data_IF_696052685960
#
_entry.id   IF_696052685960
#
_cell.length_a   1.000
_cell.length_b   1.000
_cell.length_c   1.000
_cell.angle_alpha   90.00
_cell.angle_beta   90.00
_cell.angle_gamma   90.00
#
_symmetry.space_group_name_H-M   'P 1'
#
loop_
_entity.id
_entity.type
_entity.pdbx_description
1 polymer ?
#
# COMPACT_ATOMS: atom_id res chain seq x y z
N UNK A 1 -3.49 14.11 19.44
CA UNK A 1 -2.98 13.28 20.21
C UNK A 1 -3.46 14.33 21.78
N UNK A 2 -4.20 13.70 22.66
CA UNK A 2 -4.25 14.53 23.80
C UNK A 2 -3.20 14.25 24.56
N UNK A 3 -2.47 15.34 25.13
CA UNK A 3 -1.05 14.78 26.22
C UNK A 3 -1.55 14.93 27.61
N UNK A 4 -1.92 13.41 27.64
CA UNK A 4 -2.09 12.79 29.02
C UNK A 4 -0.63 12.96 30.03
N UNK A 5 -0.20 13.73 29.67
CA UNK A 5 1.04 14.39 30.38
C UNK A 5 0.17 15.02 31.76
N UNK A 6 0.59 14.36 32.72
CA UNK A 6 0.25 15.14 34.36
C UNK A 6 0.96 16.26 34.09
N UNK A 7 0.54 17.71 34.10
CA UNK A 7 1.78 18.84 34.54
C UNK A 7 2.20 18.89 35.84
N UNK A 8 3.24 19.23 35.73
CA UNK A 8 4.10 19.24 37.46
C UNK A 8 3.30 20.05 38.37
N UNK A 9 2.00 20.50 38.32
CA UNK A 9 1.47 20.76 39.55
C UNK A 9 -0.13 19.74 39.58
N UNK A 10 -0.40 18.92 38.94
CA UNK A 10 -1.28 18.10 39.28
C UNK A 10 -0.39 16.63 39.40
N UNK A 11 0.82 16.44 38.56
CA UNK A 11 1.28 15.10 38.89
C UNK A 11 0.74 14.08 40.37
N UNK A 12 1.55 12.91 40.38
CA UNK A 12 0.84 12.27 41.29
C UNK A 12 1.75 12.48 43.02
N UNK A 13 3.04 13.13 42.52
CA UNK A 13 4.08 13.62 43.23
C UNK A 13 3.33 15.14 44.09
N UNK A 14 3.19 16.10 43.25
CA UNK A 14 2.60 17.02 43.60
C UNK A 14 1.25 16.96 44.24
N UNK A 15 0.34 15.77 44.10
CA UNK A 15 -0.67 15.59 45.06
C UNK A 15 0.05 14.76 46.08
N UNK A 16 0.91 14.07 46.80
CA UNK A 16 1.56 13.75 47.48
C UNK A 16 1.96 15.01 48.64
N UNK A 17 2.59 16.15 48.08
CA UNK A 17 3.48 17.00 48.69
C UNK A 17 1.99 17.63 49.27
N UNK A 18 1.04 17.95 48.71
CA UNK A 18 -0.31 18.93 49.05
C UNK A 18 -0.74 17.85 49.88
N UNK A 19 -0.98 16.76 49.92
CA UNK A 19 -2.28 15.47 50.81
C UNK A 19 -1.09 16.10 52.62
N UNK A 20 0.44 15.32 52.14
CA UNK A 20 1.08 15.87 53.30
C UNK A 20 1.23 17.17 53.90
N UNK A 21 1.45 18.19 52.67
CA UNK A 21 0.76 19.18 53.90
C UNK A 21 -0.25 19.59 54.63
N UNK A 22 -1.63 19.08 53.58
CA UNK A 22 -2.95 19.29 54.36
C UNK A 22 -2.94 18.28 55.67
N UNK A 23 -2.60 17.18 55.77
CA UNK A 23 -2.16 16.31 56.56
C UNK A 23 -1.71 16.78 58.02
N UNK A 24 -0.68 17.48 57.39
CA UNK A 24 0.17 18.78 58.86
C UNK A 24 -0.64 19.85 59.57
N UNK A 25 -1.25 20.75 58.20
CA UNK A 25 -2.22 21.81 58.92
C UNK A 25 -3.45 21.56 59.70
N UNK A 26 -3.99 19.65 59.34
CA UNK A 26 -5.42 20.08 60.30
C UNK A 26 -5.14 19.87 61.82
N UNK A 27 -5.07 21.11 62.14
CA UNK A 27 -5.39 20.90 63.75
C UNK A 27 -7.29 21.44 63.55
N UNK A 28 -7.92 20.03 64.69
CA UNK A 28 -8.90 19.97 65.24
C UNK A 28 -10.49 20.12 64.37
N UNK A 29 -10.60 20.58 63.23
CA UNK A 29 -11.66 20.95 62.25
C UNK A 29 -11.84 19.65 61.39
N UNK A 30 -11.96 18.33 61.64
CA UNK A 30 -11.55 17.35 60.60
C UNK A 30 -13.22 16.63 60.79
N UNK A 31 -14.38 17.47 60.90
CA UNK A 31 -15.30 16.91 61.01
C UNK A 31 -16.24 17.84 60.60
N UNK A 32 -16.26 18.92 60.22
CA UNK A 32 -17.06 20.24 59.56
C UNK A 32 -17.20 20.81 58.17
N UNK A 33 -16.14 20.10 57.97
CA UNK A 33 -15.99 20.54 56.43
C UNK A 33 -15.57 19.14 55.72
N UNK A 34 -15.41 18.90 54.38
CA UNK A 34 -15.47 17.66 53.55
C UNK A 34 -14.16 18.37 52.60
N UNK A 35 -12.95 18.11 52.89
CA UNK A 35 -11.60 18.46 52.02
C UNK A 35 -10.72 17.79 51.24
N UNK A 36 -11.77 16.55 50.84
CA UNK A 36 -11.23 15.51 49.88
C UNK A 36 -10.99 14.66 50.35
N UNK A 37 -10.83 13.35 49.60
CA UNK A 37 -10.36 11.98 49.71
C UNK A 37 -9.13 11.87 51.10
N UNK A 38 -8.63 12.65 50.22
CA UNK A 38 -6.97 12.58 51.64
C UNK A 38 -7.07 13.52 52.66
N UNK A 39 -8.15 14.43 52.90
CA UNK A 39 -8.50 14.92 53.88
C UNK A 39 -8.66 14.38 55.17
N UNK A 40 -9.39 13.38 55.04
CA UNK A 40 -9.21 12.70 56.23
C UNK A 40 -7.80 12.00 57.36
N UNK A 41 -8.01 12.02 58.74
CA UNK A 41 -7.06 12.28 59.59
C UNK A 41 -6.07 11.11 59.32
N UNK A 42 -5.02 10.88 59.04
CA UNK A 42 -3.66 10.37 58.88
C UNK A 42 -2.92 9.66 59.85
N UNK A 43 -3.20 9.07 60.96
CA UNK A 43 -2.48 8.67 62.05
C UNK A 43 -0.75 8.44 61.77
N UNK A 44 -0.62 7.97 60.54
CA UNK A 44 0.73 7.97 59.85
C UNK A 44 1.59 9.23 59.52
N UNK A 45 2.50 9.80 60.32
CA UNK A 45 2.91 11.05 60.09
C UNK A 45 3.74 10.69 58.62
N UNK A 46 3.54 11.08 57.49
CA UNK A 46 4.42 11.18 56.65
C UNK A 46 5.01 12.53 56.67
N UNK A 47 6.82 12.07 56.29
CA UNK A 47 7.71 13.45 55.93
C UNK A 47 7.78 13.78 54.75
N UNK A 48 7.94 14.74 54.45
CA UNK A 48 8.34 16.00 53.16
C UNK A 48 9.21 15.56 52.50
N UNK A 49 10.31 15.08 53.40
CA UNK A 49 11.62 14.04 52.75
C UNK A 49 11.40 12.91 52.26
N UNK A 50 10.33 12.13 52.74
CA UNK A 50 9.71 10.44 52.34
C UNK A 50 9.42 10.79 50.65
N UNK A 51 8.72 11.94 50.65
CA UNK A 51 8.64 12.01 49.37
C UNK A 51 9.59 12.74 48.49
N UNK A 52 10.29 13.08 48.65
CA UNK A 52 11.77 13.59 48.09
C UNK A 52 12.52 12.17 47.49
N UNK A 53 12.57 11.37 48.93
CA UNK A 53 13.41 9.98 48.96
C UNK A 53 13.11 8.66 47.99
N UNK A 54 11.60 9.39 47.35
CA UNK A 54 10.92 8.47 46.54
C UNK A 54 11.73 8.31 45.23
N UNK A 55 12.60 8.82 45.07
CA UNK A 55 13.35 9.34 43.83
C UNK A 55 14.13 8.07 43.40
N UNK A 56 14.69 7.35 44.67
CA UNK A 56 16.07 6.51 44.54
C UNK A 56 14.90 5.47 45.65
N UNK A 57 13.92 4.91 45.97
CA UNK A 57 12.82 4.13 46.94
C UNK A 57 12.61 3.21 45.75
N UNK A 58 11.82 3.90 45.17
CA UNK A 58 10.97 3.56 44.81
C UNK A 58 9.43 3.28 45.23
N UNK A 59 9.68 3.36 46.59
CA UNK A 59 8.37 2.85 47.45
C UNK A 59 7.14 3.64 47.70
N UNK A 60 6.62 4.75 47.05
CA UNK A 60 5.71 5.30 47.16
C UNK A 60 5.12 6.08 45.37
N UNK A 61 4.59 5.03 44.79
CA UNK A 61 3.46 5.87 43.63
C UNK A 61 4.42 6.00 42.35
N UNK A 62 3.96 6.25 41.42
CA UNK A 62 4.34 7.31 40.16
C UNK A 62 5.20 8.41 40.32
N UNK A 63 6.41 7.77 39.77
CA UNK A 63 7.82 9.04 39.60
C UNK A 63 7.44 9.89 38.78
N UNK A 64 7.88 10.90 39.25
CA UNK A 64 8.14 12.79 38.61
C UNK A 64 9.18 12.35 37.19
N UNK A 65 9.20 11.99 36.14
CA UNK A 65 9.71 12.26 35.02
C UNK A 65 11.05 13.28 35.28
N UNK A 66 12.27 13.20 34.45
CA UNK A 66 12.94 14.39 34.12
C UNK A 66 12.55 14.80 32.92
N UNK A 67 12.48 16.21 33.29
CA UNK A 67 11.66 17.36 32.64
C UNK A 67 13.08 17.50 30.95
N UNK A 68 14.01 17.27 31.60
CA UNK A 68 14.90 18.07 30.60
C UNK A 68 15.77 16.90 29.41
N UNK A 69 15.55 15.62 30.11
CA UNK A 69 16.02 14.32 29.73
C UNK A 69 15.20 14.07 28.87
N UNK A 70 15.57 13.80 27.19
CA UNK A 70 14.39 12.77 26.61
C UNK A 70 15.24 10.99 26.49
N UNK A 71 14.40 10.29 26.57
CA UNK A 71 15.00 8.84 26.34
C UNK A 71 15.19 8.64 25.35
N UNK A 72 16.62 7.50 24.97
CA UNK A 72 17.18 7.10 23.87
C UNK A 72 16.63 6.10 23.98
N UNK A 73 15.37 6.31 22.41
CA UNK A 73 14.93 5.09 21.57
C UNK A 73 15.93 4.25 20.93
N UNK A 74 15.63 3.23 20.94
CA UNK A 74 16.18 2.85 19.54
C UNK A 74 15.71 1.19 19.90
N UNK A 75 15.19 1.36 18.18
CA UNK A 75 14.22 0.12 17.70
C UNK A 75 14.53 -1.09 17.53
N UNK A 76 14.42 -2.21 18.39
CA UNK A 76 14.98 -3.69 18.47
C UNK A 76 14.22 -4.49 17.46
N UNK A 77 14.85 -4.44 16.45
CA UNK A 77 14.40 -5.44 15.27
C UNK A 77 14.66 -6.85 15.51
N UNK A 78 14.93 -7.31 16.62
CA UNK A 78 15.17 -8.81 16.52
C UNK A 78 13.63 -9.34 17.21
N UNK A 79 13.03 -10.32 16.79
CA UNK A 79 11.40 -11.01 17.35
C UNK A 79 12.32 -11.72 17.92
N UNK A 80 11.72 -11.71 19.08
CA UNK A 80 11.69 -12.98 20.26
C UNK A 80 10.75 -14.25 19.50
N UNK A 81 10.84 -14.74 18.55
CA UNK A 81 9.94 -15.78 17.93
C UNK A 81 10.90 -17.19 17.65
N UNK A 82 9.91 -18.04 17.77
CA UNK A 82 10.53 -19.08 18.13
C UNK A 82 11.10 -20.11 16.57
N UNK A 83 11.47 -19.96 15.97
CA UNK A 83 12.07 -20.62 14.57
C UNK A 83 11.57 -21.93 14.52
N UNK A 84 11.83 -22.34 15.38
CA UNK A 84 11.19 -24.29 15.16
C UNK A 84 10.03 -24.09 15.15
N UNK A 85 9.24 -23.30 16.35
CA UNK A 85 7.92 -23.73 16.05
C UNK A 85 6.97 -22.46 14.94
N UNK A 86 7.62 -21.75 14.05
CA UNK A 86 7.32 -20.97 13.12
C UNK A 86 7.31 -21.68 11.64
N UNK A 87 8.48 -22.10 11.59
CA UNK A 87 8.70 -23.10 10.31
C UNK A 87 7.81 -24.83 10.33
N UNK A 88 7.88 -25.08 11.33
CA UNK A 88 7.86 -26.44 11.47
C UNK A 88 6.61 -26.73 12.13
N UNK A 89 6.02 -26.01 13.19
CA UNK A 89 4.79 -26.23 13.87
C UNK A 89 5.07 -26.93 15.12
N UNK A 90 6.00 -27.67 15.46
CA UNK A 90 6.63 -27.92 16.73
C UNK A 90 7.88 -27.67 17.35
N UNK A 91 8.14 -26.96 18.22
CA UNK A 91 8.97 -27.02 19.41
C UNK A 91 9.32 -28.07 20.38
N UNK A 92 10.65 -28.38 20.20
CA UNK A 92 11.17 -29.69 20.87
C UNK A 92 11.60 -29.43 22.28
N UNK A 93 11.20 -27.80 23.12
CA UNK A 93 11.59 -27.23 23.96
C UNK A 93 9.57 -27.01 24.74
N UNK A 94 8.46 -27.66 24.00
CA UNK A 94 6.89 -27.48 24.22
C UNK A 94 7.32 -25.79 24.39
N UNK A 95 6.21 -26.12 25.98
CA UNK A 95 6.11 -24.45 26.77
C UNK A 95 6.99 -24.43 27.18
N UNK A 96 8.27 -24.91 27.86
CA UNK A 96 9.55 -24.20 28.50
C UNK A 96 9.99 -23.19 27.18
N UNK A 97 9.98 -23.04 26.11
CA UNK A 97 10.57 -22.42 25.32
C UNK A 97 10.67 -21.29 25.77
N UNK A 98 11.78 -20.46 25.67
CA UNK A 98 12.16 -19.09 25.66
C UNK A 98 11.56 -18.03 24.61
N UNK A 99 11.09 -18.89 23.46
CA UNK A 99 10.75 -17.91 22.35
C UNK A 99 9.09 -18.28 22.24
N UNK A 100 8.76 -17.04 21.66
CA UNK A 100 7.41 -17.14 21.78
C UNK A 100 7.00 -17.94 20.06
N UNK A 101 5.83 -18.88 20.89
CA UNK A 101 5.07 -19.90 19.78
C UNK A 101 4.00 -18.73 18.93
N UNK A 102 4.29 -17.82 18.08
CA UNK A 102 3.60 -17.31 16.55
C UNK A 102 4.15 -18.32 15.77
N UNK A 103 2.87 -18.79 14.84
CA UNK A 103 2.86 -18.86 13.63
C UNK A 103 2.71 -17.54 12.27
N UNK A 104 2.27 -16.34 12.72
CA UNK A 104 2.33 -15.36 11.94
C UNK A 104 3.08 -14.82 11.06
N UNK A 105 3.09 -14.58 10.26
CA UNK A 105 4.02 -14.23 8.86
C UNK A 105 3.89 -12.91 8.54
N UNK A 106 3.79 -12.05 9.44
CA UNK A 106 3.58 -10.72 9.01
C UNK A 106 4.76 -9.86 8.46
N UNK A 107 4.61 -9.49 7.75
CA UNK A 107 5.89 -8.68 7.29
C UNK A 107 6.45 -8.14 8.34
N UNK A 108 7.47 -7.79 8.43
CA UNK A 108 8.30 -6.71 9.25
C UNK A 108 8.39 -5.71 9.74
N UNK A 109 8.80 -4.18 10.49
CA UNK A 109 8.16 -2.93 9.85
C UNK A 109 9.81 -2.64 9.01
N UNK A 110 10.54 -3.08 8.87
CA UNK A 110 11.66 -2.90 7.86
C UNK A 110 11.60 -3.21 6.64
N UNK A 111 10.83 -4.20 6.46
CA UNK A 111 10.56 -4.93 4.85
C UNK A 111 9.18 -4.15 4.42
N UNK A 112 8.35 -3.78 5.44
CA UNK A 112 7.03 -2.70 5.13
C UNK A 112 7.96 -0.97 4.60
N UNK A 113 8.65 -0.49 5.70
CA UNK A 113 9.71 0.96 4.94
C UNK A 113 10.17 0.68 3.94
N UNK A 114 10.99 -0.53 3.27
CA UNK A 114 11.52 -0.81 2.28
C UNK A 114 10.10 -0.41 1.16
N UNK A 115 9.33 -1.22 1.54
CA UNK A 115 8.24 -1.49 0.42
C UNK A 115 7.77 -0.05 -0.07
N UNK A 116 6.98 0.88 0.66
CA UNK A 116 6.63 2.24 0.86
C UNK A 116 8.03 3.19 0.35
N UNK A 117 9.40 3.12 0.76
CA UNK A 117 10.85 3.67 0.04
C UNK A 117 10.56 3.94 -1.30
N UNK A 118 10.08 2.33 -1.74
CA UNK A 118 10.35 1.93 -3.44
C UNK A 118 8.98 2.29 -3.92
N UNK A 119 7.94 2.21 -3.86
CA UNK A 119 6.41 3.15 -3.90
C UNK A 119 6.76 4.33 -4.21
N UNK A 120 7.10 5.14 -2.91
CA UNK A 120 7.37 6.22 -3.02
C UNK A 120 8.40 6.58 -4.23
N UNK A 121 9.77 5.96 -4.61
CA UNK A 121 10.50 6.16 -5.54
C UNK A 121 9.58 6.30 -7.02
N UNK A 122 9.25 5.16 -7.40
CA UNK A 122 8.37 4.79 -8.10
C UNK A 122 7.48 6.19 -8.20
N UNK A 123 6.52 5.96 -7.09
CA UNK A 123 5.61 7.41 -7.93
C UNK A 123 6.27 8.13 -8.36
N UNK A 124 7.56 8.76 -7.67
CA UNK A 124 8.66 10.10 -8.01
C UNK A 124 9.11 10.29 -9.60
N UNK A 125 9.41 8.59 -9.96
CA UNK A 125 9.72 8.65 -10.69
C UNK A 125 8.94 9.01 -12.36
N UNK A 126 7.58 8.14 -11.92
CA UNK A 126 6.37 8.50 -12.64
C UNK A 126 5.93 9.46 -13.45
N UNK A 127 5.60 10.26 -12.08
CA UNK A 127 5.91 11.76 -12.41
C UNK A 127 6.93 12.92 -13.17
N UNK A 128 8.20 12.18 -12.71
CA UNK A 128 8.94 12.51 -13.26
C UNK A 128 9.20 12.48 -14.67
N UNK A 129 8.64 11.58 -15.56
CA UNK A 129 8.70 10.75 -16.80
C UNK A 129 7.05 11.22 -17.41
N UNK A 130 6.40 12.21 -16.92
CA UNK A 130 5.28 12.54 -17.13
C UNK A 130 3.64 11.28 -17.09
N UNK A 131 4.01 10.40 -16.61
CA UNK A 131 2.73 9.19 -16.39
C UNK A 131 2.41 9.65 -15.18
N UNK A 132 0.94 9.50 -15.19
CA UNK A 132 -0.25 9.40 -14.53
C UNK A 132 -0.16 8.18 -13.53
N UNK A 133 0.43 8.08 -12.50
CA UNK A 133 0.46 7.59 -11.18
C UNK A 133 -0.63 7.05 -10.38
N UNK A 134 -1.33 6.05 -11.26
CA UNK A 134 -2.44 5.20 -10.36
C UNK A 134 -2.20 5.10 -9.12
N UNK A 135 -2.28 5.41 -7.90
CA UNK A 135 -2.40 5.31 -6.40
C UNK A 135 -2.85 3.83 -5.99
N UNK A 136 -4.38 3.19 -6.76
CA UNK A 136 -4.70 2.30 -6.79
C UNK A 136 -4.73 0.81 -7.19
N UNK A 137 -4.52 0.06 -7.55
CA UNK A 137 -4.35 -1.29 -8.15
C UNK A 137 -3.16 -1.77 -8.02
N UNK A 138 -2.98 -2.86 -7.30
CA UNK A 138 -2.17 -4.39 -7.79
C UNK A 138 -0.47 -4.24 -8.31
N UNK A 139 0.56 -5.02 -7.81
CA UNK A 139 1.48 -5.71 -8.26
C UNK A 139 1.06 -6.31 -9.79
N UNK A 140 0.02 -5.71 -10.37
CA UNK A 140 -0.42 -6.93 -11.66
C UNK A 140 0.12 -6.83 -12.80
N UNK A 141 1.13 -5.62 -13.07
CA UNK A 141 1.97 -5.49 -14.15
C UNK A 141 3.16 -6.13 -14.10
N UNK A 142 3.17 -7.59 -13.44
CA UNK A 142 4.37 -8.33 -13.22
C UNK A 142 3.74 -9.45 -13.76
N UNK A 143 2.48 -9.52 -14.13
CA UNK A 143 1.66 -10.86 -14.97
C UNK A 143 1.40 -10.46 -15.62
N UNK A 144 1.46 -9.38 -16.73
CA UNK A 144 1.13 -8.38 -17.88
C UNK A 144 2.15 -8.98 -19.10
N UNK A 145 2.22 -10.15 -19.34
CA UNK A 145 2.67 -10.20 -21.11
C UNK A 145 2.77 -9.44 -21.75
N UNK A 146 3.54 -8.59 -21.70
CA UNK A 146 3.25 -7.29 -22.99
C UNK A 146 3.48 -8.43 -24.30
N UNK A 147 2.29 -8.44 -24.98
CA UNK A 147 2.45 -9.31 -26.51
C UNK A 147 2.54 -7.83 -26.74
N UNK A 148 3.37 -7.77 -27.50
CA UNK A 148 3.88 -6.72 -28.82
C UNK A 148 3.09 -7.93 -29.78
N UNK A 149 2.06 -7.41 -30.08
CA UNK A 149 1.38 -7.50 -31.96
C UNK A 149 -0.16 -6.69 -31.60
N UNK A 150 0.06 -5.35 -32.64
CA UNK A 150 -1.42 -4.81 -33.10
C UNK A 150 -2.42 -5.25 -32.57
N UNK A 151 -2.88 -4.11 -31.94
CA UNK A 151 -4.15 -3.74 -31.84
C UNK A 151 -5.19 -3.49 -32.95
N UNK A 152 -4.90 -4.15 -34.10
CA UNK A 152 -5.45 -3.94 -35.11
C UNK A 152 -6.78 -5.50 -35.43
N UNK A 153 -8.12 -4.98 -36.03
CA UNK A 153 -8.45 -5.95 -36.53
C UNK A 153 -8.21 -6.72 -37.84
N UNK A 154 -7.77 -8.17 -37.20
CA UNK A 154 -7.51 -9.33 -38.17
C UNK A 154 -7.98 -9.67 -38.91
N UNK A 155 -9.15 -9.43 -39.00
CA UNK A 155 -9.95 -10.11 -39.90
C UNK A 155 -11.60 -8.43 -40.88
N UNK A 156 -11.26 -8.39 -41.85
CA UNK A 156 -12.21 -7.60 -42.67
C UNK A 156 -13.68 -7.98 -41.53
N UNK A 157 -14.28 -7.07 -41.38
CA UNK A 157 -15.66 -7.33 -40.83
C UNK A 157 -17.15 -7.18 -41.67
N UNK A 158 -16.83 -7.27 -42.98
CA UNK A 158 -17.72 -7.73 -43.96
C UNK A 158 -17.80 -8.92 -44.35
N UNK A 159 -16.45 -9.08 -45.00
CA UNK A 159 -16.40 -10.72 -45.47
C UNK A 159 -15.65 -11.42 -43.90
N UNK A 160 -15.39 -11.24 -42.74
CA UNK A 160 -14.86 -12.01 -42.05
C UNK A 160 -13.89 -12.80 -42.26
N UNK A 161 -12.53 -12.86 -42.99
CA UNK A 161 -11.86 -13.38 -43.98
C UNK A 161 -10.89 -12.30 -43.32
N UNK A 162 -9.36 -12.89 -43.53
CA UNK A 162 -8.01 -12.09 -43.56
C UNK A 162 -8.22 -11.27 -44.50
N UNK A 163 -7.66 -9.91 -44.68
CA UNK A 163 -7.49 -8.98 -45.46
C UNK A 163 -6.94 -9.19 -46.59
N UNK A 164 -7.55 -9.08 -47.59
CA UNK A 164 -6.91 -9.04 -49.01
C UNK A 164 -6.79 -8.07 -49.53
N UNK A 165 -6.30 -7.15 -50.32
CA UNK A 165 -5.89 -5.96 -50.35
C UNK A 165 -6.19 -5.00 -50.14
N UNK A 166 -5.31 -4.71 -48.54
CA UNK A 166 -6.23 -3.87 -47.03
C UNK A 166 -6.04 -2.62 -47.34
N UNK A 167 -7.36 -1.77 -47.00
CA UNK A 167 -7.86 -0.35 -47.72
C UNK A 167 -8.13 0.18 -45.93
N UNK A 168 -7.46 1.25 -45.99
CA UNK A 168 -8.02 2.28 -44.66
C UNK A 168 -8.82 3.21 -44.92
N UNK A 169 -9.90 3.16 -44.19
CA UNK A 169 -11.08 4.72 -44.09
C UNK A 169 -10.60 6.26 -44.07
N UNK A 170 -10.66 6.68 -43.76
CA UNK A 170 -10.42 8.08 -43.28
C UNK A 170 -10.93 8.11 -41.95
N UNK A 171 -12.02 7.12 -41.55
CA UNK A 171 -11.94 6.89 -39.79
C UNK A 171 -11.20 6.33 -39.37
N UNK A 172 -10.38 5.46 -39.92
CA UNK A 172 -9.31 4.64 -39.68
C UNK A 172 -10.22 2.79 -39.11
N UNK A 173 -10.84 2.70 -40.26
CA UNK A 173 -11.27 0.82 -40.12
C UNK A 173 -10.59 0.54 -41.50
N UNK A 174 -10.23 -0.95 -41.33
CA UNK A 174 -9.98 -1.06 -42.37
C UNK A 174 -10.85 -2.34 -42.98
N UNK A 175 -10.63 -2.42 -44.45
CA UNK A 175 -11.81 -3.09 -45.21
C UNK A 175 -10.97 -3.77 -46.32
N UNK A 176 -11.07 -4.99 -46.60
CA UNK A 176 -10.62 -5.40 -48.32
C UNK A 176 -11.08 -4.65 -49.29
N UNK A 177 -9.98 -4.08 -50.15
CA UNK A 177 -10.54 -3.27 -51.97
C UNK A 177 -12.33 -4.20 -52.08
N UNK A 178 -12.53 -4.90 -52.35
CA UNK A 178 -13.33 -5.30 -52.58
C UNK A 178 -14.60 -5.73 -51.73
N UNK A 179 -14.51 -5.35 -50.67
CA UNK A 179 -15.11 -5.30 -49.76
C UNK A 179 -15.91 -3.80 -49.90
N UNK A 180 -15.36 -2.80 -49.63
CA UNK A 180 -15.20 -1.81 -49.11
C UNK A 180 -16.09 -1.20 -50.38
N UNK A 181 -15.44 -1.63 -51.87
CA UNK A 181 -16.30 -0.91 -53.06
C UNK A 181 -17.84 -1.64 -53.19
N UNK A 182 -18.01 -2.72 -52.77
CA UNK A 182 -19.07 -3.42 -52.80
C UNK A 182 -20.04 -3.13 -51.82
N UNK A 183 -19.80 -2.26 -50.90
CA UNK A 183 -20.12 -1.51 -49.32
C UNK A 183 -20.76 0.10 -50.00
N UNK A 184 -19.70 0.30 -50.56
CA UNK A 184 -19.45 2.19 -51.59
C UNK A 184 -20.79 2.02 -52.33
N UNK A 185 -21.13 0.81 -53.22
CA UNK A 185 -22.12 0.67 -54.40
C UNK A 185 -23.64 0.93 -53.30
N UNK A 186 -24.03 0.16 -52.63
CA UNK A 186 -25.22 0.27 -51.81
C UNK A 186 -25.21 1.32 -50.63
N UNK A 187 -24.09 1.81 -50.03
CA UNK A 187 -24.37 3.42 -49.12
C UNK A 187 -22.61 3.30 -48.67
N UNK A 188 -22.91 4.95 -49.28
CA UNK A 188 -21.56 5.67 -49.27
C UNK A 188 -21.39 5.65 -47.56
N UNK A 189 -21.64 4.69 -46.56
CA UNK A 189 -21.49 5.15 -45.41
C UNK A 189 -20.31 4.28 -45.03
N UNK A 190 -19.24 4.32 -44.01
CA UNK A 190 -18.78 3.13 -43.26
C UNK A 190 -18.90 2.23 -42.74
N UNK A 191 -18.79 1.19 -42.56
CA UNK A 191 -19.25 -0.46 -41.96
C UNK A 191 -19.46 -0.24 -40.56
N UNK A 192 -18.28 0.20 -40.09
CA UNK A 192 -18.21 0.29 -38.57
C UNK A 192 -18.38 1.15 -37.94
N UNK A 193 -18.30 2.65 -38.11
CA UNK A 193 -18.73 4.02 -37.73
C UNK A 193 -19.69 4.35 -38.26
N UNK A 194 -20.39 4.03 -39.35
CA UNK A 194 -21.31 4.68 -40.11
C UNK A 194 -21.22 6.02 -40.64
N UNK A 195 -19.88 6.68 -40.69
CA UNK A 195 -19.47 8.03 -41.25
C UNK A 195 -19.27 8.21 -42.50
N UNK A 196 -19.64 8.93 -43.33
CA UNK A 196 -19.70 9.44 -44.91
C UNK A 196 -17.74 9.14 -45.14
N UNK A 197 -18.11 8.07 -46.32
CA UNK A 197 -16.48 8.01 -46.60
C UNK A 197 -16.05 9.11 -47.25
N UNK A 198 -16.90 9.67 -48.41
CA UNK A 198 -16.53 10.21 -49.27
C UNK A 198 -15.87 9.91 -50.70
N UNK A 199 -15.97 8.92 -50.79
CA UNK A 199 -15.28 7.74 -51.94
C UNK A 199 -13.84 7.83 -51.29
N UNK A 200 -13.38 8.16 -50.46
CA UNK A 200 -11.51 7.80 -50.22
C UNK A 200 -11.74 6.74 -49.65
N UNK A 201 -10.54 5.98 -50.20
CA UNK A 201 -9.93 5.19 -49.69
C UNK A 201 -8.32 4.81 -50.01
N UNK A 202 -7.80 5.46 -48.37
CA UNK A 202 -6.22 5.08 -48.82
C UNK A 202 -5.67 3.50 -48.69
N UNK A 203 -4.36 3.66 -48.94
CA UNK A 203 -4.04 2.13 -49.14
C UNK A 203 -3.22 1.92 -47.70
N UNK A 204 -3.89 0.63 -46.90
CA UNK A 204 -3.36 0.34 -45.87
C UNK A 204 -1.64 -0.41 -46.22
N UNK A 205 -0.27 0.25 -46.38
CA UNK A 205 0.63 -0.55 -46.39
C UNK A 205 1.24 -1.49 -45.43
N UNK A 206 1.15 -1.14 -44.16
CA UNK A 206 0.87 -2.46 -43.08
C UNK A 206 0.61 -4.10 -43.27
N UNK A 207 -0.68 -3.47 -43.65
CA UNK A 207 -1.54 -4.90 -43.81
C UNK A 207 -1.09 -5.63 -45.10
N UNK A 208 -0.75 -4.76 -46.25
CA UNK A 208 -0.46 -5.02 -47.28
C UNK A 208 0.71 -6.18 -47.54
N UNK A 209 1.83 -5.72 -46.78
CA UNK A 209 3.28 -6.26 -46.62
C UNK A 209 2.76 -7.14 -45.73
N UNK A 210 2.15 -7.44 -44.69
CA UNK A 210 1.61 -9.14 -44.20
C UNK A 210 0.76 -9.88 -45.12
N UNK A 211 -0.10 -9.07 -45.58
CA UNK A 211 -0.80 -10.42 -46.90
C UNK A 211 0.48 -10.59 -47.89
N UNK A 212 1.09 -9.70 -48.20
CA UNK A 212 2.40 -9.96 -49.19
C UNK A 212 3.04 -11.05 -48.95
N UNK A 213 3.77 -11.21 -47.63
CA UNK A 213 4.28 -12.18 -46.66
C UNK A 213 3.85 -13.21 -46.64
N UNK A 214 2.53 -13.50 -45.95
CA UNK A 214 1.80 -14.46 -45.69
C UNK A 214 1.51 -15.57 -46.87
N UNK A 215 1.10 -14.67 -48.02
CA UNK A 215 1.54 -15.69 -49.81
C UNK A 215 2.47 -15.89 -50.07
N UNK A 216 3.67 -15.20 -49.86
CA UNK A 216 4.90 -15.58 -49.80
C UNK A 216 5.35 -16.67 -49.08
N UNK A 217 5.35 -17.19 -48.26
CA UNK A 217 4.78 -18.24 -47.01
C UNK A 217 4.22 -19.50 -47.58
N UNK A 218 2.85 -19.33 -48.13
CA UNK A 218 1.91 -20.30 -48.59
C UNK A 218 2.55 -20.79 -50.02
N UNK A 219 3.08 -20.29 -50.65
CA UNK A 219 4.11 -19.98 -52.00
C UNK A 219 5.61 -21.10 -51.60
N UNK A 220 5.48 -20.60 -50.97
CA UNK A 220 7.24 -21.56 -50.55
C UNK A 220 7.16 -22.87 -50.25
N UNK A 221 5.89 -23.09 -49.08
CA UNK A 221 5.42 -24.09 -48.63
C UNK A 221 4.78 -25.66 -49.97
N UNK A 222 4.12 -24.65 -51.10
CA UNK A 222 3.46 -25.62 -51.97
C UNK A 222 4.79 -26.23 -52.98
N UNK A 223 5.40 -25.22 -53.14
CA UNK A 223 7.09 -25.44 -54.07
C UNK A 223 7.92 -26.88 -53.28
N UNK A 224 7.83 -27.21 -52.12
CA UNK A 224 8.74 -28.16 -51.35
C UNK A 224 7.57 -29.60 -51.38
N UNK A 225 6.43 -29.36 -51.71
CA UNK A 225 5.20 -30.21 -51.72
C UNK A 225 4.91 -31.06 -52.69
N UNK A 226 6.26 -30.50 -53.56
CA UNK A 226 6.02 -31.37 -55.94
C UNK A 226 7.32 -31.64 -56.07
N UNK A 227 8.17 -31.81 -54.91
CA UNK A 227 9.68 -32.16 -54.78
C UNK A 227 9.84 -33.97 -54.72
#
# INVERSE_FOLDING_TARGET
MASCGDDAASDARALLEKNIKLNADVNDMSGTFYQGKAGYKNYVTKKESQAGMNKYTGTQGPIRAQTWARSICRFDYAPDVCKDYKETGFCGFGDSCKFMHDRGDYKSGWQIDKEWDEKERKKKQALAAGLEYNSDGSDDDKYVIKSDDDEGQFACTICRQPFTKAVETLCGHFFCEACALKRYKKTSLCFNCQKQTNGVFNIAKKLREEEKARLEEEAADHNDSDA
#
